data_IF_582982856099
#
_entry.id   IF_582982856099
#
_cell.length_a   1.000
_cell.length_b   1.000
_cell.length_c   1.000
_cell.angle_alpha   90.00
_cell.angle_beta   90.00
_cell.angle_gamma   90.00
#
_symmetry.space_group_name_H-M   'P 1'
#
loop_
_entity.id
_entity.type
_entity.pdbx_description
1 polymer ?
#
# COMPACT_ATOMS: atom_id res chain seq x y z
N UNK A 1 21.26 -28.42 3.12
CA UNK A 1 20.15 -29.21 4.77
C UNK A 1 21.87 -28.38 5.61
N UNK A 2 21.81 -27.46 6.23
CA UNK A 2 22.67 -26.97 7.41
C UNK A 2 22.28 -27.81 8.80
N UNK A 3 23.14 -28.87 9.11
CA UNK A 3 22.90 -29.74 10.35
C UNK A 3 22.80 -28.53 11.30
N UNK A 4 21.75 -28.32 12.06
CA UNK A 4 21.69 -27.70 13.41
C UNK A 4 21.88 -28.78 14.47
N UNK A 5 22.89 -28.61 15.05
CA UNK A 5 23.18 -29.22 16.36
C UNK A 5 21.98 -29.04 17.39
N UNK A 6 20.92 -29.20 17.61
CA UNK A 6 20.09 -29.04 18.66
C UNK A 6 20.47 -29.78 19.65
N UNK A 7 21.34 -29.20 20.99
CA UNK A 7 21.61 -30.40 21.58
C UNK A 7 20.58 -30.43 22.48
N UNK A 8 20.27 -31.80 22.69
CA UNK A 8 19.13 -32.66 23.99
C UNK A 8 18.76 -31.89 25.09
N UNK A 9 19.00 -30.66 25.45
CA UNK A 9 18.73 -29.89 26.42
C UNK A 9 17.57 -28.65 26.04
N UNK A 10 17.22 -28.89 25.23
CA UNK A 10 16.15 -27.58 24.59
C UNK A 10 15.00 -28.57 24.47
N UNK A 11 14.58 -29.60 25.44
CA UNK A 11 13.22 -29.83 25.80
C UNK A 11 11.99 -29.42 25.65
N UNK A 12 12.02 -28.09 24.91
CA UNK A 12 10.71 -27.11 24.72
C UNK A 12 11.04 -26.87 23.34
N UNK A 13 11.34 -26.81 22.36
CA UNK A 13 10.98 -26.61 20.71
C UNK A 13 9.64 -25.64 20.32
N UNK A 14 9.12 -26.23 21.28
CA UNK A 14 7.21 -25.62 21.34
C UNK A 14 7.01 -24.75 22.07
N UNK A 15 7.92 -24.42 22.84
CA UNK A 15 7.56 -23.40 23.87
C UNK A 15 8.39 -22.01 23.64
N UNK A 16 9.47 -22.15 22.73
CA UNK A 16 10.43 -20.62 22.12
C UNK A 16 9.22 -20.02 21.31
N UNK A 17 9.28 -19.37 21.95
CA UNK A 17 7.70 -17.51 21.91
C UNK A 17 8.78 -17.20 20.78
N UNK A 18 8.09 -16.87 19.09
CA UNK A 18 8.30 -16.74 18.40
C UNK A 18 9.64 -15.18 18.37
N UNK A 19 8.65 -14.25 19.18
CA UNK A 19 10.19 -13.44 19.48
C UNK A 19 11.33 -13.53 20.04
N UNK A 20 11.79 -15.03 20.90
CA UNK A 20 13.31 -15.04 21.15
C UNK A 20 13.62 -16.10 20.25
N UNK A 21 13.14 -16.27 18.99
CA UNK A 21 13.59 -17.40 17.77
C UNK A 21 14.18 -16.09 16.80
N UNK A 22 13.37 -14.66 16.71
CA UNK A 22 13.44 -13.63 15.94
C UNK A 22 15.49 -13.31 16.26
N UNK A 23 14.89 -12.46 18.03
CA UNK A 23 16.19 -12.19 18.53
C UNK A 23 17.03 -12.93 18.52
N UNK A 24 17.09 -13.99 18.45
CA UNK A 24 18.68 -15.37 18.29
C UNK A 24 18.96 -15.24 16.56
N UNK A 25 17.95 -15.44 16.22
CA UNK A 25 18.02 -15.37 14.96
C UNK A 25 18.68 -13.85 14.10
N UNK A 26 18.50 -12.69 14.83
CA UNK A 26 18.67 -11.71 14.25
C UNK A 26 20.13 -11.38 14.90
N UNK A 27 20.29 -11.15 15.94
CA UNK A 27 21.22 -11.84 16.62
C UNK A 27 23.10 -12.19 15.70
N UNK A 28 22.59 -13.73 15.29
CA UNK A 28 23.50 -14.56 14.47
C UNK A 28 23.53 -13.81 13.02
N UNK A 29 22.61 -13.10 12.24
CA UNK A 29 22.64 -12.43 11.59
C UNK A 29 23.77 -11.02 11.16
N UNK A 30 23.48 -10.48 12.40
CA UNK A 30 24.19 -9.17 12.65
C UNK A 30 25.82 -9.67 12.72
N UNK A 31 25.77 -10.72 13.56
CA UNK A 31 27.42 -11.37 13.65
C UNK A 31 28.43 -11.58 12.42
N UNK A 32 27.24 -11.82 11.36
CA UNK A 32 27.55 -12.10 9.86
C UNK A 32 27.99 -11.24 9.21
N UNK A 33 27.22 -10.33 9.19
CA UNK A 33 26.79 -9.42 8.41
C UNK A 33 28.13 -8.28 9.52
N UNK A 34 28.47 -8.21 10.36
CA UNK A 34 29.36 -7.56 11.04
C UNK A 34 30.66 -8.21 10.36
N UNK A 35 30.90 -9.18 10.63
CA UNK A 35 32.36 -9.86 9.84
C UNK A 35 32.48 -9.73 8.53
N UNK A 36 31.43 -9.18 8.22
CA UNK A 36 31.83 -9.36 6.30
C UNK A 36 32.02 -7.86 5.87
N UNK A 37 31.82 -6.53 6.91
CA UNK A 37 31.95 -5.53 6.86
C UNK A 37 30.55 -4.74 6.35
N UNK A 38 29.39 -5.44 6.28
CA UNK A 38 28.06 -5.35 5.70
C UNK A 38 27.68 -4.10 7.25
N UNK A 39 26.97 -2.90 6.78
CA UNK A 39 26.26 -2.08 7.75
C UNK A 39 24.77 -2.39 7.53
N UNK A 40 24.17 -2.94 8.22
CA UNK A 40 22.92 -3.63 8.29
C UNK A 40 21.65 -2.55 8.29
N UNK A 41 22.39 -1.63 9.41
CA UNK A 41 21.38 0.23 9.62
C UNK A 41 21.13 0.46 8.47
N UNK A 42 22.43 0.87 7.77
CA UNK A 42 22.35 1.70 6.19
C UNK A 42 21.64 1.11 5.31
N UNK A 43 21.83 -0.38 5.66
CA UNK A 43 20.64 -0.79 4.35
C UNK A 43 19.20 -0.69 4.83
N UNK A 44 18.84 -0.86 5.95
CA UNK A 44 17.62 -0.66 6.55
C UNK A 44 16.88 0.73 6.56
N UNK A 45 17.84 1.82 6.95
CA UNK A 45 17.19 2.90 6.39
C UNK A 45 17.39 3.70 4.69
N UNK A 46 18.48 3.07 4.14
CA UNK A 46 17.63 2.85 2.46
C UNK A 46 17.12 2.24 2.23
N UNK A 47 16.39 1.34 2.64
CA UNK A 47 15.22 0.38 2.21
C UNK A 47 13.74 1.02 2.47
N UNK A 48 13.97 1.72 3.93
CA UNK A 48 12.97 2.54 4.25
C UNK A 48 12.67 3.57 3.53
N UNK A 49 13.72 4.06 3.60
CA UNK A 49 13.74 6.08 2.71
C UNK A 49 13.12 5.53 1.45
N UNK A 50 13.46 4.07 0.49
CA UNK A 50 12.88 3.97 -0.72
C UNK A 50 11.51 3.72 -0.81
N UNK A 51 10.77 2.72 0.53
CA UNK A 51 9.85 2.59 0.72
C UNK A 51 8.49 3.97 1.08
N UNK A 52 9.22 4.71 1.67
CA UNK A 52 8.87 5.95 2.00
C UNK A 52 8.50 6.71 0.60
N UNK A 53 9.45 7.22 -0.28
CA UNK A 53 9.30 7.46 -1.66
C UNK A 53 8.38 6.51 -2.54
N UNK A 54 8.04 5.75 -2.52
CA UNK A 54 7.42 5.13 -3.50
C UNK A 54 5.60 4.62 -2.70
N UNK A 55 5.71 4.77 -1.63
CA UNK A 55 4.02 4.59 -0.78
C UNK A 55 4.14 5.71 0.44
N UNK A 56 3.87 7.10 0.43
CA UNK A 56 4.44 8.01 1.40
C UNK A 56 3.29 7.89 2.21
N UNK A 57 1.73 7.75 2.26
CA UNK A 57 0.48 7.64 2.61
C UNK A 57 1.02 6.22 3.87
N UNK A 58 1.89 5.52 3.42
CA UNK A 58 2.17 4.29 4.59
C UNK A 58 3.15 4.69 5.69
N UNK A 59 3.82 5.80 5.64
CA UNK A 59 4.81 6.16 6.30
C UNK A 59 4.44 5.98 7.99
N UNK A 60 3.37 5.82 8.67
CA UNK A 60 3.08 5.14 9.91
C UNK A 60 3.32 3.75 10.10
N UNK A 61 3.14 3.16 9.09
CA UNK A 61 3.25 1.48 9.13
C UNK A 61 4.66 0.63 8.76
N UNK A 62 5.50 1.95 7.95
CA UNK A 62 6.75 1.43 7.33
C UNK A 62 7.50 2.12 8.41
N UNK A 63 7.39 2.39 9.31
CA UNK A 63 8.01 2.76 10.77
C UNK A 63 8.06 1.71 11.55
N UNK A 64 7.07 0.71 11.64
CA UNK A 64 6.66 -0.06 12.46
C UNK A 64 7.37 -1.54 11.65
N UNK A 65 7.84 -1.45 10.45
CA UNK A 65 8.32 -2.71 9.47
C UNK A 65 9.41 -3.15 10.47
N UNK A 66 9.68 -4.17 10.41
CA UNK A 66 11.09 -5.25 10.23
C UNK A 66 12.55 -4.99 10.20
N UNK A 67 13.44 -4.98 10.37
CA UNK A 67 14.45 -4.63 10.15
C UNK A 67 15.24 -6.25 8.52
N UNK A 68 15.95 -5.37 8.13
CA UNK A 68 16.37 -6.40 7.07
C UNK A 68 14.96 -6.80 5.64
N UNK A 69 14.73 -6.11 5.97
CA UNK A 69 13.29 -6.42 4.69
C UNK A 69 13.62 -5.28 3.06
N UNK A 70 13.51 -6.36 2.47
CA UNK A 70 13.51 -5.06 0.91
C UNK A 70 12.73 -3.92 0.75
N UNK A 71 12.75 -3.53 0.21
CA UNK A 71 11.77 -2.18 0.11
C UNK A 71 10.60 -2.62 -0.63
N UNK A 72 10.10 -3.19 -1.30
CA UNK A 72 8.69 -4.08 -1.43
C UNK A 72 8.38 -4.95 -0.53
N UNK A 73 9.10 -5.88 0.30
CA UNK A 73 8.56 -6.52 0.93
C UNK A 73 7.92 -5.57 2.64
N UNK A 74 8.88 -4.55 2.56
CA UNK A 74 8.40 -3.45 3.99
C UNK A 74 7.13 -2.48 3.22
N UNK A 75 6.54 -2.45 2.12
CA UNK A 75 5.58 -2.18 1.33
C UNK A 75 4.09 -2.85 1.60
N UNK A 76 4.84 -4.36 1.13
CA UNK A 76 3.42 -5.20 1.52
C UNK A 76 3.32 -5.31 2.71
N UNK A 77 4.10 -5.60 3.81
CA UNK A 77 4.20 -5.44 5.09
C UNK A 77 2.98 -4.06 5.37
N UNK A 78 3.41 -3.35 5.60
CA UNK A 78 3.14 -1.99 6.06
C UNK A 78 1.67 -1.99 5.53
N UNK A 79 1.12 -2.51 3.93
CA UNK A 79 0.13 -2.73 3.27
C UNK A 79 -1.11 -3.58 4.13
N UNK A 80 -0.29 -4.73 4.83
CA UNK A 80 -1.13 -5.87 5.49
C UNK A 80 -1.70 -4.97 7.09
N UNK A 81 -0.60 -4.24 7.14
CA UNK A 81 -0.79 -3.88 8.90
C UNK A 81 -1.97 -2.25 8.50
N UNK A 82 -1.85 -2.17 7.51
CA UNK A 82 -3.15 -1.13 6.92
C UNK A 82 -4.26 -1.29 6.97
N UNK A 83 -4.41 -2.90 6.24
CA UNK A 83 -5.77 -3.35 5.57
C UNK A 83 -6.45 -3.98 7.52
N UNK A 84 -5.37 -4.63 7.83
CA UNK A 84 -5.83 -4.71 9.34
C UNK A 84 -6.08 -4.01 10.05
N UNK A 85 -5.35 -2.84 10.56
CA UNK A 85 -6.57 -1.53 11.08
C UNK A 85 -7.51 -0.89 10.45
N UNK A 86 -8.20 -1.51 9.32
CA UNK A 86 -9.00 -0.61 8.49
C UNK A 86 -10.21 -2.18 9.08
N UNK A 87 -9.69 -2.86 8.92
CA UNK A 87 -10.82 -4.28 9.19
C UNK A 87 -11.19 -4.23 11.04
N UNK A 88 -10.26 -3.71 11.32
CA UNK A 88 -10.20 -3.81 13.29
C UNK A 88 -11.10 -2.81 13.51
N UNK A 89 -10.89 -2.07 12.91
CA UNK A 89 -11.96 -0.01 12.80
C UNK A 89 -13.05 -0.75 12.25
N UNK A 90 -13.66 -1.37 11.17
CA UNK A 90 -14.81 -1.76 10.95
C UNK A 90 -15.62 -2.67 11.81
N UNK A 91 -15.03 -3.54 12.08
CA UNK A 91 -15.28 -4.72 13.66
C UNK A 91 -15.60 -4.03 14.48
N UNK A 92 -15.20 -2.94 14.96
CA UNK A 92 -15.22 -2.09 16.50
C UNK A 92 -15.89 -1.36 16.74
N UNK A 93 -16.65 -0.72 15.39
CA UNK A 93 -17.42 0.23 15.64
C UNK A 93 -18.29 0.56 16.72
N UNK A 94 -19.25 -0.43 17.69
CA UNK A 94 -19.53 -0.08 18.84
C UNK A 94 -18.84 -0.75 19.99
N UNK A 95 -17.41 -0.58 19.73
CA UNK A 95 -16.31 -0.97 21.40
C UNK A 95 -15.29 -0.27 21.01
N UNK A 96 -15.43 0.93 21.89
CA UNK A 96 -14.49 2.01 22.22
C UNK A 96 -13.44 1.44 23.07
N UNK A 97 -12.37 0.65 22.59
CA UNK A 97 -11.00 0.93 23.74
C UNK A 97 -10.13 1.85 23.34
N UNK A 98 -9.01 1.81 24.42
CA UNK A 98 -7.57 2.92 24.05
C UNK A 98 -6.94 2.93 22.77
N UNK A 99 -7.10 1.71 22.18
CA UNK A 99 -6.29 1.00 20.94
C UNK A 99 -7.06 1.79 19.75
N UNK A 100 -8.53 1.86 20.05
CA UNK A 100 -9.49 1.91 18.50
C UNK A 100 -8.81 3.75 17.79
N UNK A 101 -9.01 5.07 19.34
CA UNK A 101 -8.67 6.30 18.79
C UNK A 101 -7.44 6.08 18.25
N UNK A 102 -6.26 5.55 18.79
CA UNK A 102 -4.96 5.39 18.24
C UNK A 102 -5.07 5.04 16.62
N UNK A 103 -5.23 4.08 16.35
CA UNK A 103 -5.47 3.19 15.34
C UNK A 103 -6.97 3.61 13.95
N UNK A 104 -7.83 4.00 14.64
CA UNK A 104 -8.64 4.81 13.61
C UNK A 104 -7.87 6.09 13.42
N UNK A 105 -6.96 7.33 14.16
CA UNK A 105 -6.27 8.43 13.59
C UNK A 105 -5.43 8.23 11.88
N UNK A 106 -4.56 7.05 12.67
CA UNK A 106 -3.43 6.56 12.05
C UNK A 106 -3.94 6.13 10.88
N UNK A 107 -4.81 5.23 10.42
CA UNK A 107 -5.46 4.21 9.18
C UNK A 107 -6.65 5.59 8.60
N UNK A 108 -7.13 6.97 9.37
CA UNK A 108 -7.81 8.09 8.80
C UNK A 108 -6.79 8.54 7.77
N UNK A 109 -5.73 8.95 8.81
CA UNK A 109 -4.32 9.89 8.31
C UNK A 109 -3.82 9.34 6.27
N UNK A 110 -3.68 7.45 7.02
CA UNK A 110 -3.06 6.80 5.74
C UNK A 110 -4.32 6.81 4.79
N UNK A 111 -5.06 6.60 4.90
CA UNK A 111 -6.50 6.52 3.77
C UNK A 111 -6.49 7.94 2.61
N UNK A 112 -6.47 9.00 3.78
CA UNK A 112 -6.56 10.30 2.75
C UNK A 112 -5.20 10.52 2.36
N UNK A 113 -3.82 10.60 2.72
CA UNK A 113 -2.87 10.46 2.38
C UNK A 113 -2.78 9.05 0.62
N UNK A 114 -3.24 8.31 0.94
CA UNK A 114 -3.36 7.35 -0.25
C UNK A 114 -4.44 7.35 -1.12
N UNK A 115 -5.24 8.30 -0.94
CA UNK A 115 -6.37 9.68 -1.45
C UNK A 115 -5.68 10.15 -2.51
N UNK A 116 -4.89 11.66 -1.91
CA UNK A 116 -4.48 12.28 -2.33
C UNK A 116 -2.89 11.96 -3.87
N UNK A 117 -2.37 11.05 -3.05
CA UNK A 117 -1.37 10.30 -3.40
C UNK A 117 -1.76 9.38 -5.22
N UNK A 118 -2.45 8.56 -4.87
CA UNK A 118 -3.54 7.98 -6.28
C UNK A 118 -3.84 8.85 -7.13
N UNK A 119 -4.63 10.55 -6.74
CA UNK A 119 -4.76 11.67 -7.55
C UNK A 119 -3.36 11.98 -8.09
N UNK A 120 -3.06 12.27 -7.54
CA UNK A 120 -1.66 13.08 -7.85
C UNK A 120 -0.74 12.42 -9.03
N UNK A 121 -0.61 10.97 -8.80
CA UNK A 121 -0.27 9.93 -9.90
C UNK A 121 -0.88 9.87 -11.31
N UNK A 122 -2.26 10.16 -11.44
CA UNK A 122 -3.49 10.29 -12.48
C UNK A 122 -3.27 11.49 -12.85
N UNK A 123 -3.03 12.38 -11.87
CA UNK A 123 -2.46 14.08 -12.92
C UNK A 123 -1.48 14.26 -13.49
N UNK A 124 -0.04 13.14 -13.24
CA UNK A 124 1.21 13.44 -13.39
C UNK A 124 1.28 12.51 -14.66
N UNK A 125 0.42 11.13 -14.84
CA UNK A 125 0.25 10.57 -15.87
C UNK A 125 -0.28 11.01 -17.02
N UNK A 126 -1.65 11.65 -16.69
CA UNK A 126 -1.96 12.49 -18.06
C UNK A 126 -1.26 13.69 -18.93
N UNK A 127 -0.74 14.27 -17.57
CA UNK A 127 0.13 15.19 -18.14
C UNK A 127 1.75 14.63 -18.89
N UNK A 128 2.30 13.76 -18.51
CA UNK A 128 2.57 13.06 -19.07
C UNK A 128 2.72 12.53 -20.84
N UNK A 129 1.51 11.85 -20.89
CA UNK A 129 0.86 11.69 -22.05
C UNK A 129 0.29 12.53 -22.80
N UNK A 130 0.31 13.81 -22.35
CA UNK A 130 -0.15 15.50 -23.25
C UNK A 130 1.18 15.45 -23.75
N UNK A 131 1.97 15.87 -23.05
CA UNK A 131 3.61 16.21 -23.49
C UNK A 131 4.17 15.46 -24.28
N UNK A 132 3.60 14.26 -24.83
CA UNK A 132 4.25 13.06 -25.30
C UNK A 132 3.54 13.49 -26.90
N UNK A 133 3.89 14.34 -27.90
CA UNK A 133 3.63 14.56 -29.17
C UNK A 133 3.62 13.98 -30.15
N UNK A 134 4.67 12.52 -29.99
CA UNK A 134 4.73 11.19 -31.20
C UNK A 134 3.35 10.57 -31.05
N UNK A 135 2.14 10.72 -29.78
CA UNK A 135 1.21 10.29 -29.66
C UNK A 135 -0.03 10.89 -30.58
N UNK A 136 -0.08 11.00 -31.82
CA UNK A 136 -1.67 11.26 -32.46
C UNK A 136 -2.97 10.53 -31.53
N UNK A 137 -3.11 9.73 -31.29
CA UNK A 137 -3.76 9.42 -30.61
C UNK A 137 -4.49 9.79 -29.37
N UNK A 138 -3.64 10.64 -28.73
CA UNK A 138 -3.92 11.03 -27.42
C UNK A 138 -5.29 11.13 -26.70
N UNK A 139 -6.41 11.47 -27.55
CA UNK A 139 -8.00 11.54 -26.83
C UNK A 139 -8.34 10.03 -26.86
N UNK A 140 -8.14 9.04 -27.50
CA UNK A 140 -8.58 7.98 -26.44
C UNK A 140 -7.53 7.42 -25.47
N UNK A 141 -6.30 7.87 -25.37
CA UNK A 141 -5.85 7.59 -24.20
C UNK A 141 -5.78 7.95 -22.83
N UNK A 142 -6.36 9.51 -23.09
CA UNK A 142 -7.28 10.83 -21.96
C UNK A 142 -8.10 9.85 -21.92
N UNK A 143 -9.16 9.81 -22.50
CA UNK A 143 -10.60 9.24 -22.20
C UNK A 143 -10.68 8.16 -21.73
N UNK A 144 -9.63 7.52 -22.02
CA UNK A 144 -9.98 5.86 -21.12
C UNK A 144 -9.40 5.71 -19.76
N UNK A 145 -8.26 7.17 -19.47
CA UNK A 145 -7.95 7.37 -18.06
C UNK A 145 -8.72 8.16 -17.20
N UNK A 146 -9.97 9.09 -18.30
CA UNK A 146 -10.83 9.77 -16.96
C UNK A 146 -11.99 8.52 -16.97
N UNK A 147 -12.23 8.11 -18.04
CA UNK A 147 -13.28 6.97 -17.93
C UNK A 147 -13.28 5.67 -19.24
N UNK A 148 -13.35 4.50 -18.88
CA UNK A 148 -13.32 4.11 -20.03
C UNK A 148 -14.91 4.00 -20.96
N UNK A 149 -14.48 4.13 -22.29
CA UNK A 149 -15.26 3.85 -22.89
C UNK A 149 -16.50 2.82 -23.53
N UNK A 150 -17.32 3.51 -23.22
CA UNK A 150 -18.82 2.09 -23.52
C UNK A 150 -19.03 1.56 -22.26
N UNK A 151 -18.51 2.23 -21.09
CA UNK A 151 -18.97 1.82 -19.32
C UNK A 151 -19.73 2.90 -19.39
N UNK A 152 -20.29 2.73 -17.78
CA UNK A 152 -21.06 3.01 -17.24
C UNK A 152 -20.31 3.22 -15.69
N UNK A 153 -20.49 4.48 -14.71
CA UNK A 153 -20.20 4.26 -13.23
C UNK A 153 -20.62 3.44 -12.38
N UNK A 154 -21.89 3.40 -12.86
CA UNK A 154 -22.51 2.06 -11.69
C UNK A 154 -21.71 0.58 -12.13
N UNK A 155 -20.76 0.62 -13.04
CA UNK A 155 -19.96 -0.89 -13.25
C UNK A 155 -19.06 -0.63 -12.24
N UNK A 156 -18.50 0.34 -11.62
CA UNK A 156 -16.84 0.17 -11.62
C UNK A 156 -17.25 -0.17 -9.60
N UNK A 157 -16.24 -0.75 -9.83
CA UNK A 157 -16.28 -1.69 -8.45
C UNK A 157 -15.48 -0.80 -7.10
N UNK A 158 -14.59 0.04 -7.57
CA UNK A 158 -13.98 0.90 -7.44
C UNK A 158 -13.30 2.23 -7.33
N UNK A 159 -13.94 3.30 -7.05
CA UNK A 159 -13.47 4.84 -7.10
C UNK A 159 -12.07 4.69 -8.27
N UNK A 160 -11.24 3.94 -7.73
CA UNK A 160 -9.96 4.50 -8.64
C UNK A 160 -10.03 3.69 -10.49
N UNK A 161 -11.32 3.39 -10.65
CA UNK A 161 -11.29 2.85 -11.97
C UNK A 161 -12.01 4.25 -12.82
N UNK A 162 -12.49 5.22 -11.97
CA UNK A 162 -13.49 6.33 -12.34
C UNK A 162 -12.72 7.79 -12.04
N UNK A 163 -12.32 8.42 -12.65
CA UNK A 163 -11.52 9.62 -12.55
C UNK A 163 -12.67 10.78 -12.82
N UNK A 164 -13.76 11.31 -13.04
CA UNK A 164 -14.24 11.90 -13.71
C UNK A 164 -14.36 13.17 -12.33
N UNK A 165 -13.39 12.61 -11.47
CA UNK A 165 -13.63 13.55 -9.89
C UNK A 165 -12.24 14.61 -10.71
N UNK A 166 -11.82 14.56 -11.89
CA UNK A 166 -11.02 15.85 -12.50
C UNK A 166 -11.75 16.79 -12.93
N UNK A 167 -12.90 16.60 -13.72
CA UNK A 167 -14.05 17.50 -13.77
C UNK A 167 -14.62 18.06 -12.55
N UNK A 168 -15.11 17.10 -11.42
CA UNK A 168 -16.08 17.69 -10.49
C UNK A 168 -15.92 16.36 -9.61
N UNK A 169 -15.77 16.58 -8.37
CA UNK A 169 -15.82 15.62 -7.43
C UNK A 169 -17.56 14.85 -7.05
N UNK A 170 -18.24 15.93 -7.38
CA UNK A 170 -19.76 15.11 -7.34
C UNK A 170 -20.02 14.25 -8.17
N UNK A 171 -19.54 14.07 -9.58
CA UNK A 171 -19.61 12.95 -10.49
C UNK A 171 -19.08 11.42 -9.66
N UNK A 172 -18.01 11.68 -8.91
CA UNK A 172 -17.84 10.66 -8.24
C UNK A 172 -19.08 10.03 -6.81
N UNK A 173 -20.06 10.71 -6.93
CA UNK A 173 -21.30 10.13 -6.29
C UNK A 173 -22.69 10.08 -7.00
N UNK A 174 -22.76 10.70 -8.01
CA UNK A 174 -23.60 10.23 -8.89
C UNK A 174 -23.49 8.49 -9.81
N UNK A 175 -24.01 8.09 -10.21
CA UNK A 175 -24.20 6.30 -10.80
C UNK A 175 -24.64 6.57 -11.68
N UNK A 176 -24.69 8.43 -12.52
CA UNK A 176 -25.50 8.31 -13.95
C UNK A 176 -24.75 9.05 -14.91
N UNK A 177 -23.03 8.51 -15.10
CA UNK A 177 -22.26 8.89 -15.87
C UNK A 177 -21.56 7.63 -16.94
N UNK A 178 -22.04 8.26 -18.18
CA UNK A 178 -22.09 7.14 -19.32
C UNK A 178 -21.06 7.78 -20.77
N UNK A 179 -19.74 6.65 -20.83
CA UNK A 179 -18.99 7.27 -21.83
C UNK A 179 -19.40 6.05 -22.87
N UNK A 180 -19.67 7.36 -24.02
CA UNK A 180 -20.03 6.64 -25.23
C UNK A 180 -20.88 5.72 -25.56
N UNK A 181 -22.01 5.67 -24.68
CA UNK A 181 -23.32 4.72 -24.78
C UNK A 181 -23.90 6.23 -25.39
N UNK A 182 -25.12 4.87 -26.46
CA UNK A 182 -25.95 5.85 -26.97
C UNK A 182 -27.44 5.84 -25.97
N UNK A 183 -28.68 6.73 -26.51
CA UNK A 183 -29.43 6.59 -25.56
C UNK A 183 -30.21 4.77 -25.50
N UNK A 184 -30.35 4.63 -26.95
CA UNK A 184 -30.77 2.98 -26.66
C UNK A 184 -30.18 1.98 -25.97
N UNK A 185 -28.58 2.40 -25.68
CA UNK A 185 -28.14 1.79 -24.89
C UNK A 185 -27.66 1.55 -23.23
N UNK A 186 -28.70 2.74 -22.85
CA UNK A 186 -28.82 3.20 -21.36
C UNK A 186 -30.08 3.07 -20.98
N UNK A 187 -31.12 2.98 -21.98
CA UNK A 187 -32.93 2.87 -21.93
C UNK A 187 -33.38 1.29 -22.28
#
# INVERSE_FOLDING_TARGET
RTDFDIKDNDKNLFSLDWDTLNRKLFSKINGICKTLGIDIEEINNKNKKESLNSAPYLAPYIQKSQNMATSAEIIKEAKELFNADKEYIRNLRNKKNSDYEERLYTSNQAELAEYIFDREKIILDIKRDLDDVSNKTNETIIHNKIMKTKTSNENYASYKDNNLWLFDERFMIYNYAYSDKTINEIL
#
